data_IF_568224192671
#
_entry.id   IF_568224192671
#
_cell.length_a   1.000
_cell.length_b   1.000
_cell.length_c   1.000
_cell.angle_alpha   90.00
_cell.angle_beta   90.00
_cell.angle_gamma   90.00
#
_symmetry.space_group_name_H-M   'P 1'
#
loop_
_entity.id
_entity.type
_entity.pdbx_description
1 polymer ?
#
# COMPACT_ATOMS: atom_id res chain seq x y z
N UNK A 1 -7.70 31.84 10.01
CA UNK A 1 -9.08 30.93 10.01
C UNK A 1 -9.15 30.42 8.51
N UNK A 2 -9.12 30.30 7.66
CA UNK A 2 -9.05 29.07 6.48
C UNK A 2 -8.15 28.74 5.91
N UNK A 3 -6.95 29.19 6.90
CA UNK A 3 -5.44 28.73 6.24
C UNK A 3 -5.16 27.85 7.52
N UNK A 4 -5.88 27.77 8.96
CA UNK A 4 -5.65 26.97 10.28
C UNK A 4 -6.35 25.54 9.82
N UNK A 5 -7.66 25.94 9.12
CA UNK A 5 -8.51 24.95 9.08
C UNK A 5 -7.52 23.97 7.85
N UNK A 6 -7.16 23.98 7.05
CA UNK A 6 -6.33 23.60 6.02
C UNK A 6 -5.21 22.70 6.80
N UNK A 7 -4.38 23.72 7.72
CA UNK A 7 -3.14 23.10 8.14
C UNK A 7 -3.69 21.76 9.23
N UNK A 8 -4.56 22.14 9.48
CA UNK A 8 -5.78 20.92 10.50
C UNK A 8 -5.83 19.38 10.13
N UNK A 9 -6.44 20.05 8.84
CA UNK A 9 -6.93 18.87 7.71
C UNK A 9 -5.61 18.17 7.15
N UNK A 10 -4.56 19.06 6.64
CA UNK A 10 -3.47 17.96 6.76
C UNK A 10 -3.02 17.31 7.75
N UNK A 11 -2.82 17.95 9.17
CA UNK A 11 -2.06 17.07 10.14
C UNK A 11 -3.15 15.74 10.93
N UNK A 12 -4.20 16.12 10.25
CA UNK A 12 -5.10 14.72 10.66
C UNK A 12 -4.96 13.64 9.61
N UNK A 13 -5.28 14.35 8.33
CA UNK A 13 -4.80 13.27 7.12
C UNK A 13 -2.93 12.38 7.57
N UNK A 14 -2.18 13.41 7.69
CA UNK A 14 -0.73 12.92 7.88
C UNK A 14 -1.17 11.82 9.38
N UNK A 15 -1.46 12.30 10.85
CA UNK A 15 -1.92 11.30 11.65
C UNK A 15 -2.59 9.83 11.14
N UNK A 16 -3.76 10.01 10.58
CA UNK A 16 -4.59 8.94 9.84
C UNK A 16 -3.28 7.96 9.17
N UNK A 17 -3.02 8.46 8.22
CA UNK A 17 -2.25 7.80 7.34
C UNK A 17 -1.03 6.67 8.37
N UNK A 18 -0.19 7.93 9.15
CA UNK A 18 0.66 7.50 10.01
C UNK A 18 0.11 5.99 10.46
N UNK A 19 -0.91 6.02 11.36
CA UNK A 19 -1.93 5.06 12.33
C UNK A 19 -2.15 3.99 11.61
N UNK A 20 -2.64 4.13 10.16
CA UNK A 20 -2.71 2.76 9.06
C UNK A 20 -1.74 2.55 8.95
N UNK A 21 -0.51 3.14 8.55
CA UNK A 21 0.71 2.33 8.00
C UNK A 21 1.13 1.69 8.96
N UNK A 22 1.43 2.04 10.46
CA UNK A 22 2.04 1.76 11.15
C UNK A 22 1.46 0.64 11.85
N UNK A 23 -0.14 0.41 11.91
CA UNK A 23 -0.75 -0.41 12.63
C UNK A 23 -0.95 -1.74 11.47
N UNK A 24 -0.76 -1.75 10.40
CA UNK A 24 -0.44 -2.87 9.26
C UNK A 24 0.69 -3.78 9.27
N UNK A 25 1.54 -3.34 9.96
CA UNK A 25 2.59 -4.25 10.18
C UNK A 25 1.95 -5.99 11.26
N UNK A 26 1.82 -5.22 12.80
CA UNK A 26 1.17 -6.39 13.49
C UNK A 26 0.23 -7.10 12.22
N UNK A 27 -1.04 -6.80 11.79
CA UNK A 27 -1.97 -7.58 10.95
C UNK A 27 -0.99 -8.14 9.69
N UNK A 28 -0.05 -7.23 9.53
CA UNK A 28 0.49 -8.36 8.13
C UNK A 28 1.07 -9.29 9.00
N UNK A 29 1.75 -9.38 10.08
CA UNK A 29 2.35 -10.54 10.66
C UNK A 29 1.60 -11.91 10.87
N UNK A 30 0.18 -11.22 11.56
CA UNK A 30 -0.38 -12.39 11.60
C UNK A 30 -0.78 -13.23 10.90
N UNK A 31 -1.22 -12.42 9.45
CA UNK A 31 -1.87 -12.98 8.04
C UNK A 31 -0.80 -13.85 7.63
N UNK A 32 0.75 -13.42 7.87
CA UNK A 32 1.66 -13.81 7.10
C UNK A 32 1.57 -15.36 7.54
N UNK A 33 1.61 -15.04 9.29
CA UNK A 33 2.23 -16.46 10.06
C UNK A 33 0.55 -17.75 10.19
N UNK A 34 -0.46 -17.25 9.30
CA UNK A 34 -1.42 -18.18 8.96
C UNK A 34 -1.43 -18.39 7.55
N UNK A 35 -0.76 -17.71 6.33
CA UNK A 35 -0.74 -17.55 4.98
C UNK A 35 1.05 -17.91 4.41
N UNK A 36 0.79 -18.24 3.11
CA UNK A 36 2.30 -17.97 2.46
C UNK A 36 2.32 -16.57 2.44
N UNK A 37 3.59 -16.33 1.84
CA UNK A 37 3.62 -14.77 1.55
C UNK A 37 3.39 -14.43 0.68
N UNK A 38 3.24 -14.62 -0.46
CA UNK A 38 2.84 -14.73 -1.49
C UNK A 38 0.69 -14.61 -1.64
N UNK A 39 0.22 -15.43 -1.09
CA UNK A 39 -0.96 -15.75 -0.63
C UNK A 39 -1.80 -14.53 -0.51
N UNK A 40 -0.44 -13.97 0.86
CA UNK A 40 -1.03 -12.53 1.40
C UNK A 40 -1.00 -11.44 0.79
N UNK A 41 0.04 -11.32 0.06
CA UNK A 41 0.52 -10.06 -0.67
C UNK A 41 -0.56 -9.71 -2.27
N UNK A 42 -0.54 -11.20 -2.77
CA UNK A 42 -1.20 -11.25 -4.14
C UNK A 42 -2.84 -11.07 -3.84
N UNK A 43 -3.63 -11.71 -3.02
CA UNK A 43 -5.09 -11.84 -2.68
C UNK A 43 -5.32 -10.09 -2.20
N UNK A 44 -4.48 -9.45 -1.45
CA UNK A 44 -4.89 -7.83 -1.24
C UNK A 44 -4.87 -7.06 -2.00
N UNK A 45 -3.22 -7.01 -3.09
CA UNK A 45 -3.48 -6.63 -3.86
C UNK A 45 -4.35 -6.86 -5.45
N UNK A 46 -5.41 -7.93 -5.16
CA UNK A 46 -6.22 -8.06 -6.01
C UNK A 46 -7.11 -7.75 -5.65
N UNK A 47 -7.89 -7.27 -4.46
CA UNK A 47 -9.15 -6.88 -3.47
C UNK A 47 -8.67 -5.36 -3.74
N UNK A 48 -7.38 -4.98 -3.83
CA UNK A 48 -7.24 -3.13 -3.92
C UNK A 48 -7.64 -2.76 -5.59
N UNK A 49 -6.75 -3.94 -6.28
CA UNK A 49 -7.05 -3.50 -7.89
C UNK A 49 -8.15 -3.56 -8.05
N UNK A 50 -9.24 -4.56 -7.75
CA UNK A 50 -10.95 -4.54 -7.95
C UNK A 50 -11.55 -3.54 -7.56
N UNK A 51 -10.91 -3.22 -6.17
CA UNK A 51 -11.98 -1.88 -5.69
C UNK A 51 -11.72 -0.70 -6.55
N UNK A 52 -10.23 -0.41 -6.90
CA UNK A 52 -10.14 0.88 -7.92
C UNK A 52 -10.38 0.60 -9.34
N UNK A 53 -10.84 -0.30 -9.43
CA UNK A 53 -10.68 -0.92 -11.45
C UNK A 53 -11.97 0.16 -11.70
N UNK A 54 -13.26 0.12 -11.06
CA UNK A 54 -14.14 1.06 -12.04
C UNK A 54 -13.53 2.55 -11.85
N UNK A 55 -12.65 3.17 -11.17
CA UNK A 55 -12.03 4.71 -11.03
C UNK A 55 -11.11 4.53 -12.13
N UNK A 56 -10.32 3.85 -11.87
CA UNK A 56 -9.56 3.42 -13.35
C UNK A 56 -9.88 3.18 -14.50
N UNK A 57 -11.03 2.37 -15.19
CA UNK A 57 -11.53 2.30 -15.96
C UNK A 57 -12.78 3.31 -17.36
N UNK A 58 -12.66 4.09 -15.75
CA UNK A 58 -13.40 5.55 -16.21
C UNK A 58 -11.98 6.64 -16.72
N UNK A 59 -11.33 6.22 -16.60
CA UNK A 59 -10.04 7.04 -17.06
C UNK A 59 -9.08 7.01 -17.71
N UNK A 60 -9.06 5.27 -17.69
CA UNK A 60 -8.23 4.66 -18.66
C UNK A 60 -8.59 4.80 -20.27
N UNK A 61 -9.28 5.14 -21.02
CA UNK A 61 -9.80 5.40 -22.47
C UNK A 61 -9.18 6.43 -22.55
N UNK A 62 -8.69 7.46 -21.70
CA UNK A 62 -8.56 9.01 -21.71
C UNK A 62 -6.44 8.65 -21.94
N UNK A 63 -5.90 7.43 -20.93
CA UNK A 63 -4.66 7.43 -20.77
C UNK A 63 -4.00 6.88 -21.97
N UNK A 64 -3.07 8.03 -22.45
CA UNK A 64 -2.15 7.14 -23.64
C UNK A 64 -1.54 6.33 -23.85
N UNK A 65 -0.51 5.39 -24.47
CA UNK A 65 0.45 4.18 -24.09
C UNK A 65 1.60 4.72 -23.11
N UNK A 66 1.81 5.66 -23.22
CA UNK A 66 3.29 5.92 -21.93
C UNK A 66 2.68 5.99 -21.03
N UNK A 67 1.40 6.80 -20.61
CA UNK A 67 0.82 6.29 -19.02
C UNK A 67 0.62 5.30 -18.83
N UNK A 68 -0.50 4.47 -19.60
CA UNK A 68 -0.25 3.10 -19.53
C UNK A 68 0.87 2.44 -18.61
N UNK A 69 1.79 2.29 -19.72
CA UNK A 69 3.12 1.53 -19.80
C UNK A 69 3.83 2.15 -18.08
N UNK A 70 3.70 3.36 -17.82
CA UNK A 70 3.86 4.02 -16.51
C UNK A 70 3.43 3.42 -15.61
N UNK A 71 2.08 3.12 -15.40
CA UNK A 71 0.72 2.46 -14.27
C UNK A 71 1.63 1.17 -14.18
N UNK A 72 1.21 0.49 -15.53
CA UNK A 72 1.88 -1.23 -15.30
C UNK A 72 3.60 -1.39 -14.45
N UNK A 73 4.17 -0.40 -15.49
CA UNK A 73 5.86 -0.47 -14.76
C UNK A 73 5.60 -0.54 -13.00
N UNK A 74 4.94 1.20 -12.75
CA UNK A 74 5.09 1.36 -11.30
C UNK A 74 4.52 0.32 -10.45
N UNK A 75 3.40 0.08 -11.08
CA UNK A 75 2.28 -1.22 -10.25
C UNK A 75 3.19 -2.47 -10.02
N UNK A 76 3.93 -3.13 -10.76
CA UNK A 76 4.97 -4.14 -10.88
C UNK A 76 5.92 -3.98 -9.49
N UNK A 77 6.55 -2.95 -9.91
CA UNK A 77 7.59 -2.48 -8.81
C UNK A 77 6.94 -1.98 -7.30
N UNK A 78 5.38 -1.66 -7.24
CA UNK A 78 4.98 -1.33 -6.08
C UNK A 78 4.82 -2.79 -5.61
N UNK A 79 4.13 -3.84 -6.36
CA UNK A 79 3.67 -5.29 -6.16
C UNK A 79 4.88 -6.42 -5.87
N UNK A 80 6.25 -5.86 -6.34
CA UNK A 80 7.56 -6.82 -5.75
C UNK A 80 7.56 -6.30 -4.41
N UNK A 81 8.04 -5.08 -4.45
CA UNK A 81 8.10 -4.03 -2.63
C UNK A 81 7.38 -4.81 -1.69
N UNK A 82 5.84 -4.66 -2.17
CA UNK A 82 5.08 -5.16 -0.92
C UNK A 82 5.42 -6.68 -0.53
N UNK A 83 5.62 -7.60 -2.03
CA UNK A 83 5.86 -8.92 -1.79
C UNK A 83 6.92 -8.97 -0.76
N UNK A 84 8.06 -8.45 -1.19
CA UNK A 84 9.26 -8.57 -0.19
C UNK A 84 9.56 -8.27 0.82
N UNK A 85 8.51 -7.15 1.01
CA UNK A 85 8.04 -6.67 2.71
C UNK A 85 7.31 -7.43 3.79
N UNK A 86 6.30 -7.85 2.74
CA UNK A 86 5.58 -9.02 3.50
C UNK A 86 6.19 -10.16 3.77
N UNK A 87 7.07 -10.42 2.91
CA UNK A 87 7.97 -12.23 3.17
C UNK A 87 8.84 -11.60 4.35
N UNK A 88 9.80 -10.55 4.33
CA UNK A 88 10.30 -10.18 5.26
C UNK A 88 9.98 -9.86 6.50
N UNK A 89 8.59 -9.63 6.74
CA UNK A 89 7.40 -9.21 7.83
C UNK A 89 7.28 -10.82 8.44
N UNK A 90 7.15 -11.78 7.81
CA UNK A 90 7.44 -13.23 7.78
C UNK A 90 8.52 -13.69 9.07
N UNK A 91 9.90 -13.06 8.32
CA UNK A 91 10.64 -13.63 9.08
C UNK A 91 11.59 -12.86 9.97
N UNK A 92 10.84 -11.50 10.36
CA UNK A 92 11.33 -10.93 11.43
C UNK A 92 10.31 -10.07 12.62
N UNK A 93 10.56 -9.42 13.44
CA UNK A 93 8.99 -8.82 14.44
C UNK A 93 8.82 -7.84 13.96
N UNK A 94 7.23 -7.45 13.64
CA UNK A 94 6.85 -6.36 13.34
C UNK A 94 7.08 -4.81 13.17
N UNK A 95 7.79 -4.86 14.25
CA UNK A 95 8.28 -3.86 14.86
C UNK A 95 10.31 -3.45 14.21
N UNK A 96 10.69 -4.21 13.64
CA UNK A 96 11.96 -4.19 12.89
C UNK A 96 11.50 -3.71 11.15
N UNK A 97 10.58 -4.80 11.14
CA UNK A 97 10.11 -4.17 9.26
C UNK A 97 9.27 -3.18 9.07
N UNK A 98 8.52 -3.03 10.01
CA UNK A 98 7.96 -0.76 10.58
C UNK A 98 9.30 -0.53 10.11
N UNK A 99 10.24 -0.44 10.78
CA UNK A 99 11.92 0.27 10.94
C UNK A 99 12.35 0.71 9.35
N UNK A 100 12.57 -0.75 9.18
CA UNK A 100 13.06 -1.01 7.89
C UNK A 100 12.11 -0.44 6.86
N UNK A 101 11.53 -0.40 6.73
CA UNK A 101 11.06 -0.14 5.55
C UNK A 101 10.00 1.60 5.72
N UNK A 102 10.84 2.11 6.64
CA UNK A 102 10.11 3.58 7.20
C UNK A 102 11.60 4.38 6.70
N UNK A 103 12.51 4.02 6.76
CA UNK A 103 13.98 4.38 6.84
C UNK A 103 13.87 4.76 5.31
#
# INVERSE_FOLDING_TARGET
>A
MRRDADVLRGIAALLGTTILWASSFPVIKIAVGSSTGLGYTWMRSAIAALALLPLAARRIGRAGRATALGGVVTGIAYALGLWLQGWGTGLTTASNSAFITGL
#
